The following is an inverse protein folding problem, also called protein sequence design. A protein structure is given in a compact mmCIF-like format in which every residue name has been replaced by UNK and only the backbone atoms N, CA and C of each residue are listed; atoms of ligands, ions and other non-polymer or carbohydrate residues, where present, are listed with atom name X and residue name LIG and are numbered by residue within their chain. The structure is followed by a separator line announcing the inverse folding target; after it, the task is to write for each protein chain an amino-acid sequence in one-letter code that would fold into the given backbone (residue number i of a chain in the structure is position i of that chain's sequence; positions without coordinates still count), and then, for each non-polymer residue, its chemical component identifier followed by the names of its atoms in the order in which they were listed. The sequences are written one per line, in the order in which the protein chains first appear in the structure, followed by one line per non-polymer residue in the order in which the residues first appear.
data_IF_287763248389
#
_entry.id   IF_287763248389
#
_cell.length_a   1.000
_cell.length_b   1.000
_cell.length_c   1.000
_cell.angle_alpha   90.00
_cell.angle_beta   90.00
_cell.angle_gamma   90.00
#
_symmetry.space_group_name_H-M   'P 1'
#
loop_
_entity.id
_entity.type
_entity.pdbx_description
1 polymer ?
#
# COMPACT_ATOMS: atom_id res chain seq x y z
N UNK A 1 14.21 4.08 -3.26
CA UNK A 1 13.92 3.90 -2.50
C UNK A 1 15.02 2.82 -1.20
N UNK A 2 15.30 2.81 0.25
CA UNK A 2 15.80 1.79 0.81
C UNK A 2 14.61 1.78 1.97
N UNK A 3 14.73 0.54 1.96
CA UNK A 3 14.22 -0.25 3.34
C UNK A 3 15.21 -0.66 4.47
N UNK A 4 15.63 0.13 5.31
CA UNK A 4 16.34 -0.63 6.14
C UNK A 4 15.13 -0.85 7.96
N UNK A 5 14.29 -1.44 7.77
CA UNK A 5 13.33 -0.79 9.11
C UNK A 5 13.27 -2.17 9.74
N UNK A 6 13.53 -3.23 9.08
CA UNK A 6 14.03 -4.61 9.69
C UNK A 6 15.44 -4.64 10.40
N UNK A 7 15.84 -3.75 10.38
CA UNK A 7 17.22 -3.80 11.35
C UNK A 7 16.92 -2.77 12.30
N UNK A 8 17.37 -3.16 13.26
CA UNK A 8 17.73 -1.96 14.75
C UNK A 8 18.48 -0.82 14.42
N UNK A 9 17.22 0.29 14.56
CA UNK A 9 17.23 1.88 14.58
C UNK A 9 18.20 2.23 14.19
N UNK A 10 19.48 2.23 14.81
CA UNK A 10 20.79 2.86 14.50
C UNK A 10 21.19 2.78 13.29
N UNK A 11 21.00 1.21 13.06
CA UNK A 11 21.68 0.32 11.49
C UNK A 11 20.91 1.23 10.61
N UNK A 12 19.27 0.98 10.58
CA UNK A 12 18.42 1.36 9.58
C UNK A 12 19.26 3.08 9.23
N UNK A 13 19.40 3.56 10.14
CA UNK A 13 19.89 5.59 10.09
C UNK A 13 21.24 5.04 9.55
N UNK A 14 22.11 4.38 9.76
CA UNK A 14 23.53 4.69 8.97
C UNK A 14 23.46 3.67 7.71
N UNK A 15 22.50 2.97 6.71
CA UNK A 15 23.00 2.64 5.78
C UNK A 15 21.52 3.08 5.04
N UNK A 16 20.71 3.57 5.28
CA UNK A 16 19.85 4.89 4.57
C UNK A 16 20.35 6.08 4.82
N UNK A 17 21.32 7.35 5.51
CA UNK A 17 22.26 8.07 5.37
C UNK A 17 23.25 7.67 3.70
N UNK A 18 23.83 6.63 4.07
CA UNK A 18 24.80 6.10 3.02
C UNK A 18 24.26 6.46 1.48
N UNK A 19 23.06 5.74 1.61
CA UNK A 19 22.11 6.00 0.49
C UNK A 19 21.99 7.14 -0.08
N UNK A 20 21.22 7.95 0.56
CA UNK A 20 20.90 9.64 0.58
C UNK A 20 22.65 9.94 -0.42
N UNK A 21 23.38 10.35 0.89
CA UNK A 21 25.10 10.74 0.95
C UNK A 21 25.45 10.10 -1.01
N UNK A 22 25.04 9.27 -1.41
CA UNK A 22 25.23 8.55 -2.98
C UNK A 22 24.15 9.34 -3.65
N UNK A 23 23.01 9.16 -3.35
CA UNK A 23 21.49 9.44 -4.54
C UNK A 23 21.81 10.96 -4.54
N UNK A 24 22.04 11.80 -3.88
CA UNK A 24 21.41 13.10 -3.87
C UNK A 24 22.71 14.02 -4.71
N UNK A 25 23.97 13.05 -4.78
CA UNK A 25 25.14 13.45 -5.76
C UNK A 25 24.55 13.43 -7.37
N UNK A 26 23.60 12.55 -7.46
CA UNK A 26 23.31 12.52 -8.50
C UNK A 26 21.78 13.52 -9.04
N UNK A 27 21.65 13.77 -7.95
CA UNK A 27 19.59 14.82 -7.80
C UNK A 27 18.48 13.73 -8.12
N UNK A 28 19.02 12.53 -7.31
CA UNK A 28 18.04 11.64 -7.23
C UNK A 28 17.37 11.58 -5.62
N UNK A 29 16.13 11.89 -5.74
CA UNK A 29 15.76 11.51 -4.39
C UNK A 29 15.17 10.54 -3.42
N UNK A 30 15.07 10.17 -2.04
CA UNK A 30 15.20 9.31 -1.60
C UNK A 30 14.03 9.10 -0.63
N UNK A 31 13.62 7.97 -0.31
CA UNK A 31 12.62 7.29 0.51
C UNK A 31 13.39 6.24 0.90
N UNK A 32 13.25 6.80 2.60
CA UNK A 32 13.08 5.73 3.65
C UNK A 32 12.11 5.23 4.31
N UNK A 33 12.14 4.23 4.93
CA UNK A 33 11.15 3.59 5.58
C UNK A 33 11.46 3.49 7.10
N UNK A 34 10.76 3.18 8.23
CA UNK A 34 10.46 3.49 9.87
C UNK A 34 9.29 2.80 9.86
N UNK A 35 9.57 1.65 11.29
CA UNK A 35 8.25 1.00 11.34
C UNK A 35 8.53 -0.28 10.88
N UNK A 36 7.71 -1.33 10.85
CA UNK A 36 7.35 -2.76 10.07
C UNK A 36 6.20 -3.30 9.86
N UNK A 37 6.47 -3.06 8.48
CA UNK A 37 4.88 -3.55 8.31
C UNK A 37 4.48 -5.16 8.02
N UNK A 38 3.73 -6.14 8.58
CA UNK A 38 3.49 -6.93 8.61
C UNK A 38 3.29 -7.40 7.03
N UNK A 39 2.90 -9.06 6.76
CA UNK A 39 2.99 -9.10 5.84
C UNK A 39 3.65 -9.99 4.95
N UNK A 40 3.78 -10.76 3.58
CA UNK A 40 5.09 -11.13 2.77
C UNK A 40 5.56 -9.58 1.49
N UNK A 41 6.43 -9.36 1.74
CA UNK A 41 6.59 -8.30 0.64
C UNK A 41 8.43 -9.22 -0.18
N UNK A 42 8.31 -10.01 -1.59
CA UNK A 42 9.31 -10.17 -2.37
C UNK A 42 9.64 -11.15 -1.24
N UNK A 43 11.01 -11.11 -1.16
CA UNK A 43 11.76 -11.89 0.29
C UNK A 43 11.65 -11.96 1.81
N UNK A 44 11.06 -10.66 1.70
CA UNK A 44 10.63 -9.99 3.44
C UNK A 44 9.67 -10.23 4.03
N UNK A 45 9.38 -11.58 5.11
CA UNK A 45 8.58 -11.67 6.03
C UNK A 45 8.68 -11.46 7.36
N UNK A 46 7.63 -10.43 7.71
CA UNK A 46 7.18 -9.75 8.98
C UNK A 46 6.00 -10.19 9.39
N UNK A 47 6.07 -11.04 10.74
CA UNK A 47 4.84 -11.89 11.24
C UNK A 47 3.86 -10.86 12.13
N UNK A 48 4.74 -9.26 12.99
CA UNK A 48 3.51 -8.55 13.16
C UNK A 48 4.03 -7.11 12.45
N UNK A 49 3.00 -6.14 12.78
CA UNK A 49 3.05 -4.84 12.48
C UNK A 49 4.28 -4.13 13.83
N UNK A 50 5.00 -3.17 13.41
CA UNK A 50 5.74 -2.28 14.77
C UNK A 50 5.08 -0.93 14.11
N UNK A 51 4.59 -0.05 14.66
CA UNK A 51 3.96 1.15 14.31
C UNK A 51 5.71 2.06 14.76
N UNK A 52 5.31 3.01 13.38
CA UNK A 52 6.10 3.89 13.74
C UNK A 52 6.15 4.94 14.93
N UNK A 53 7.09 5.22 15.42
CA UNK A 53 7.18 6.58 16.67
C UNK A 53 7.37 7.87 16.42
N UNK A 54 6.47 8.05 16.60
CA UNK A 54 6.85 9.87 16.39
C UNK A 54 7.70 10.49 16.56
N UNK A 55 8.25 10.06 17.75
CA UNK A 55 9.55 10.81 18.16
C UNK A 55 10.62 10.32 17.49
N UNK A 56 10.91 9.37 16.82
CA UNK A 56 11.85 8.23 16.19
C UNK A 56 11.60 9.32 14.38
N UNK A 57 10.47 9.32 13.87
CA UNK A 57 10.71 10.01 12.93
C UNK A 57 11.66 11.48 13.25
N UNK A 58 11.36 12.62 13.65
CA UNK A 58 11.57 13.55 13.74
C UNK A 58 13.60 13.53 13.50
N UNK A 59 14.07 12.68 14.17
CA UNK A 59 15.62 12.16 14.08
C UNK A 59 16.24 11.13 13.50
N UNK A 60 15.12 10.82 12.72
CA UNK A 60 15.12 9.69 11.47
C UNK A 60 15.57 10.62 10.23
N UNK A 61 14.62 11.48 9.78
CA UNK A 61 14.58 12.46 8.96
C UNK A 61 15.89 13.40 8.86
N UNK A 62 16.21 14.15 10.37
CA UNK A 62 17.15 14.76 10.75
C UNK A 62 18.71 14.22 10.56
N UNK A 63 18.76 12.83 11.00
CA UNK A 63 20.34 11.80 10.34
C UNK A 63 20.22 11.12 9.46
N UNK A 64 19.31 11.33 8.26
CA UNK A 64 19.23 10.29 7.19
C UNK A 64 19.46 11.30 6.15
N UNK A 65 18.83 12.86 6.10
CA UNK A 65 18.74 13.71 5.27
C UNK A 65 17.37 12.70 4.04
N UNK A 66 16.49 11.69 4.97
CA UNK A 66 15.64 11.26 3.14
C UNK A 66 14.54 12.26 3.13
N UNK A 67 14.17 12.40 1.73
CA UNK A 67 12.98 13.16 1.00
C UNK A 67 11.98 12.55 1.36
N UNK A 68 11.90 11.53 1.96
CA UNK A 68 10.27 11.28 1.74
C UNK A 68 10.29 10.22 3.30
N UNK A 69 9.34 9.82 3.57
CA UNK A 69 9.35 8.51 4.92
C UNK A 69 8.09 7.83 4.18
N UNK A 70 8.16 6.36 4.10
CA UNK A 70 7.22 5.34 4.54
C UNK A 70 6.83 5.10 6.18
N UNK A 71 5.97 4.85 6.28
CA UNK A 71 5.84 4.87 7.99
C UNK A 71 4.53 3.79 8.12
N UNK A 72 4.78 3.18 9.28
CA UNK A 72 3.57 2.14 9.65
C UNK A 72 2.60 2.35 10.73
N UNK A 73 1.19 2.63 10.47
CA UNK A 73 0.17 3.65 10.98
C UNK A 73 -1.05 1.87 10.97
N UNK A 74 -0.64 0.81 10.74
CA UNK A 74 -1.46 -0.13 10.28
C UNK A 74 -1.86 -0.93 9.21
N UNK A 75 -1.25 -0.32 8.19
CA UNK A 75 -1.41 -1.04 6.61
C UNK A 75 -0.44 -2.31 6.59
N UNK A 76 -0.49 -2.70 5.88
CA UNK A 76 0.15 -4.20 5.71
C UNK A 76 0.33 -4.87 4.20
N UNK A 77 1.11 -5.38 4.11
CA UNK A 77 1.55 -6.18 2.55
C UNK A 77 0.03 -7.36 2.42
N UNK A 78 0.38 -7.50 0.93
CA UNK A 78 -0.54 -8.65 0.63
C UNK A 78 -2.51 -8.08 0.50
N UNK A 79 -2.81 -9.05 -0.38
CA UNK A 79 -4.11 -9.15 -0.29
C UNK A 79 -5.29 -9.71 1.25
N UNK A 80 -4.21 -10.78 1.99
CA UNK A 80 -4.83 -10.76 3.08
C UNK A 80 -3.80 -10.25 4.25
N UNK A 81 -4.48 -8.71 4.77
CA UNK A 81 -3.41 -8.15 5.45
C UNK A 81 -3.95 -8.09 6.94
N UNK A 82 -5.52 -8.62 7.14
CA UNK A 82 -5.93 -8.83 8.22
C UNK A 82 -6.46 -10.01 8.68
N UNK A 83 -6.23 -11.14 9.42
CA UNK A 83 -7.12 -11.84 10.12
C UNK A 83 -8.58 -11.51 10.80
N UNK A 84 -9.03 -12.60 10.12
CA UNK A 84 -11.03 -12.11 10.81
C UNK A 84 -10.91 -11.74 12.09
N UNK A 85 -10.14 -12.50 12.80
CA UNK A 85 -10.20 -12.23 14.34
C UNK A 85 -9.79 -11.05 14.53
N UNK A 86 -8.94 -10.20 13.83
CA UNK A 86 -8.72 -8.66 14.26
C UNK A 86 -9.69 -7.65 13.61
N UNK A 87 -10.64 -8.37 12.67
CA UNK A 87 -11.93 -7.07 11.81
C UNK A 87 -13.24 -7.28 12.51
N UNK A 88 -13.96 -6.50 12.44
CA UNK A 88 -15.14 -6.60 12.94
C UNK A 88 -16.22 -7.16 11.83
N UNK A 89 -17.51 -7.31 11.95
CA UNK A 89 -18.41 -7.16 10.68
C UNK A 89 -19.80 -6.23 10.75
N UNK A 90 -19.30 -5.86 9.69
CA UNK A 90 -21.08 -5.23 9.72
C UNK A 90 -22.12 -5.39 9.65
N UNK A 91 -23.48 -5.06 9.25
CA UNK A 91 -24.75 -5.58 9.20
C UNK A 91 -24.81 -6.55 8.20
N UNK A 92 -24.15 -6.43 6.96
CA UNK A 92 -24.34 -7.75 5.71
C UNK A 92 -22.99 -8.55 6.21
N UNK A 93 -22.38 -8.44 7.35
CA UNK A 93 -21.72 -9.76 7.91
C UNK A 93 -20.32 -9.78 6.69
N UNK A 94 -19.74 -8.30 6.27
CA UNK A 94 -18.37 -7.86 5.70
C UNK A 94 -17.23 -7.74 6.76
N UNK A 95 -16.40 -7.92 6.65
CA UNK A 95 -15.13 -7.86 7.32
C UNK A 95 -14.78 -6.64 7.33
N UNK A 96 -14.42 -5.93 8.38
CA UNK A 96 -14.33 -4.40 8.29
C UNK A 96 -12.66 -4.47 9.27
N UNK A 97 -12.09 -4.10 8.78
CA UNK A 97 -10.31 -3.94 9.70
C UNK A 97 -10.58 -2.54 10.71
N UNK A 98 -9.57 -3.14 11.30
CA UNK A 98 -9.28 -1.80 12.45
C UNK A 98 -8.73 -0.58 11.75
N UNK A 99 -9.20 0.65 12.02
CA UNK A 99 -8.79 1.96 11.68
C UNK A 99 -7.56 1.97 11.58
N UNK A 100 -6.30 2.57 10.56
CA UNK A 100 -5.36 3.26 10.61
C UNK A 100 -5.15 4.43 12.03
N UNK A 101 -3.81 4.07 12.22
CA UNK A 101 -3.31 4.70 13.60
C UNK A 101 -3.24 6.55 13.33
N UNK A 102 -4.36 6.82 12.74
CA UNK A 102 -4.40 8.70 12.85
C UNK A 102 -3.76 9.48 13.57
N UNK A 103 -3.59 9.04 15.14
CA UNK A 103 -3.14 9.70 16.15
C UNK A 103 -1.20 9.83 15.48
N UNK A 104 -0.81 8.47 15.09
CA UNK A 104 0.34 8.71 14.21
C UNK A 104 0.74 9.57 13.53
N UNK A 105 0.13 9.66 12.54
CA UNK A 105 -0.26 10.16 11.77
C UNK A 105 0.35 11.90 11.54
N UNK A 106 -0.72 12.29 12.61
CA UNK A 106 -1.47 13.67 13.21
C UNK A 106 0.22 14.19 14.07
N UNK A 107 0.24 13.27 14.47
CA UNK A 107 1.23 14.02 15.57
C UNK A 107 2.85 13.81 14.63
N UNK A 108 3.21 13.21 14.00
CA UNK A 108 4.24 13.12 12.64
C UNK A 108 4.55 14.34 12.04
N UNK A 109 2.95 14.54 11.38
CA UNK A 109 2.76 16.27 10.58
C UNK A 109 2.77 17.36 11.51
N UNK A 110 2.20 17.53 12.48
CA UNK A 110 2.61 18.13 13.75
C UNK A 110 4.26 18.47 14.10
N UNK A 111 5.16 17.56 14.15
CA UNK A 111 6.52 17.68 14.64
C UNK A 111 7.15 17.74 13.10
N UNK A 112 7.34 17.57 11.88
CA UNK A 112 7.69 17.47 10.52
C UNK A 112 6.70 18.36 9.91
N UNK A 113 6.06 19.62 10.02
CA UNK A 113 4.99 20.13 8.87
C UNK A 113 5.63 19.99 7.55
N UNK A 114 4.95 19.79 6.64
CA UNK A 114 4.89 19.73 5.21
C UNK A 114 5.87 18.24 4.51
N UNK A 115 6.33 17.35 5.43
CA UNK A 115 7.76 16.68 4.93
C UNK A 115 6.56 15.75 4.77
N UNK A 116 7.36 14.93 3.67
CA UNK A 116 5.79 13.84 2.67
C UNK A 116 6.22 12.82 3.00
N UNK A 117 5.23 11.90 3.67
CA UNK A 117 4.66 10.53 4.30
C UNK A 117 4.49 9.62 3.25
N UNK A 118 4.44 8.65 3.09
CA UNK A 118 4.69 7.61 2.14
C UNK A 118 3.32 6.54 2.94
N UNK A 119 2.48 5.78 2.15
CA UNK A 119 1.88 4.53 3.18
C UNK A 119 2.43 3.44 1.74
N UNK A 120 3.31 2.70 2.73
CA UNK A 120 3.66 0.90 2.09
C UNK A 120 1.78 0.24 2.38
N UNK A 121 1.77 -1.20 1.69
CA UNK A 121 0.72 -2.09 2.24
C UNK A 121 -0.52 -1.54 1.66
N UNK A 122 -0.62 -0.76 1.39
CA UNK A 122 -1.93 0.52 1.23
C UNK A 122 -3.40 -0.30 0.29
N UNK A 123 -2.91 -1.12 -0.52
CA UNK A 123 -4.62 -1.82 -1.40
C UNK A 123 -5.92 -1.77 -0.43
N UNK A 124 -6.87 -1.81 -1.27
CA UNK A 124 -8.04 -2.00 -0.72
C UNK A 124 -8.41 -3.22 -0.86
N UNK A 125 -8.06 -4.13 -1.93
CA UNK A 125 -8.22 -5.45 -1.83
C UNK A 125 -10.34 -5.43 -2.23
N UNK A 126 -10.95 -4.52 -3.33
CA UNK A 126 -11.63 -4.72 -4.03
C UNK A 126 -12.86 -6.09 -3.96
N UNK A 127 -13.35 -5.80 -2.68
CA UNK A 127 -14.37 -7.35 -2.51
C UNK A 127 -15.16 -7.75 -3.77
N UNK A 128 -15.60 -6.65 -4.92
CA UNK A 128 -15.76 -7.18 -6.32
C UNK A 128 -15.07 -8.17 -7.59
N UNK A 129 -13.47 -7.15 -6.64
CA UNK A 129 -12.37 -8.26 -7.73
C UNK A 129 -12.09 -9.46 -7.34
N UNK A 130 -12.18 -9.56 -6.04
CA UNK A 130 -12.34 -10.78 -5.52
C UNK A 130 -13.30 -11.59 -5.29
N UNK A 131 -14.66 -11.51 -5.75
CA UNK A 131 -15.54 -11.83 -6.15
C UNK A 131 -15.83 -12.17 -7.02
N UNK A 132 -15.57 -11.39 -8.12
CA UNK A 132 -15.32 -11.87 -9.76
C UNK A 132 -14.35 -13.16 -9.98
N UNK A 133 -13.21 -12.72 -9.70
CA UNK A 133 -12.03 -14.32 -9.44
C UNK A 133 -12.55 -15.32 -8.93
N UNK A 134 -13.53 -15.83 -7.92
CA UNK A 134 -13.99 -16.51 -7.16
C UNK A 134 -15.19 -16.81 -8.25
N UNK A 135 -15.66 -16.15 -9.47
CA UNK A 135 -16.66 -17.02 -9.67
C UNK A 135 -16.23 -17.38 -10.98
N UNK A 136 -14.95 -16.71 -11.78
CA UNK A 136 -14.67 -17.36 -12.33
C UNK A 136 -13.35 -18.58 -12.09
N UNK A 137 -13.70 -19.52 -11.40
CA UNK A 137 -12.82 -20.65 -10.98
C UNK A 137 -11.29 -19.78 -9.72
N UNK A 138 -11.63 -19.21 -9.41
CA UNK A 138 -10.74 -19.04 -8.08
C UNK A 138 -10.79 -19.14 -6.91
N UNK A 139 -10.19 -19.48 -6.02
CA UNK A 139 -10.73 -19.75 -4.15
C UNK A 139 -9.89 -18.69 -3.09
N UNK A 140 -10.32 -17.31 -3.71
CA UNK A 140 -9.36 -16.42 -2.57
C UNK A 140 -10.28 -16.54 -1.32
N UNK A 141 -10.12 -16.60 -0.46
CA UNK A 141 -10.87 -16.25 1.41
C UNK A 141 -10.11 -15.58 2.04
N UNK A 142 -11.35 -14.52 2.67
CA UNK A 142 -11.03 -13.76 4.13
C UNK A 142 -9.90 -12.75 3.31
N UNK A 143 -10.13 -11.85 2.07
CA UNK A 143 -9.07 -10.96 1.63
C UNK A 143 -9.93 -9.84 1.86
N UNK A 144 -8.76 -8.89 3.07
CA UNK A 144 -9.53 -7.44 3.29
C UNK A 144 -8.19 -6.85 2.98
N UNK A 145 -8.52 -5.96 2.54
CA UNK A 145 -7.44 -4.63 2.39
C UNK A 145 -7.64 -3.56 3.90
N UNK A 146 -7.47 -2.07 2.93
CA UNK A 146 -7.53 -1.08 3.86
C UNK A 146 -8.69 -0.19 2.98
N UNK A 147 -9.68 0.57 3.97
CA UNK A 147 -10.90 0.82 3.33
C UNK A 147 -10.58 2.17 2.78
N UNK A 148 -11.36 2.60 1.73
CA UNK A 148 -10.73 3.75 0.42
C UNK A 148 -10.67 5.03 1.44
N UNK A 149 -12.10 4.97 2.04
CA UNK A 149 -12.37 6.38 2.69
C UNK A 149 -11.11 6.65 4.00
N UNK A 150 -10.41 5.58 4.54
CA UNK A 150 -8.77 5.60 5.49
C UNK A 150 -7.94 6.21 4.77
N UNK A 151 -7.90 5.68 2.76
CA UNK A 151 -6.94 6.43 2.44
C UNK A 151 -6.74 7.58 1.88
N UNK A 152 -8.35 7.83 1.67
CA UNK A 152 -8.32 9.70 1.35
C UNK A 152 -8.54 9.93 2.36
N UNK A 153 -8.73 9.88 3.69
CA UNK A 153 -8.42 10.89 4.73
C UNK A 153 -7.06 10.94 5.06
N UNK A 154 -6.00 9.96 4.60
CA UNK A 154 -4.68 10.11 4.87
C UNK A 154 -4.06 11.28 3.96
N UNK A 155 -4.23 10.65 2.56
CA UNK A 155 -4.40 11.89 1.09
C UNK A 155 -4.43 13.28 1.63
N UNK A 156 -5.41 13.23 2.67
CA UNK A 156 -5.76 14.60 2.42
C UNK A 156 -4.72 15.05 4.15
N UNK A 157 -3.74 14.92 4.52
CA UNK A 157 -2.47 15.49 5.58
C UNK A 157 -1.33 15.01 4.96
N UNK A 158 -0.39 14.71 5.71
CA UNK A 158 0.63 14.84 5.14
C UNK A 158 1.09 13.63 4.19
N UNK A 159 1.03 12.32 4.02
CA UNK A 159 0.49 11.61 3.06
C UNK A 159 0.53 11.83 1.43
N UNK A 160 1.77 11.99 0.96
CA UNK A 160 1.74 12.37 -0.19
C UNK A 160 2.13 10.92 -1.23
N UNK A 161 1.99 9.44 -1.12
CA UNK A 161 2.31 8.70 -1.60
C UNK A 161 1.64 7.51 -1.32
N UNK A 162 0.57 6.39 -2.03
CA UNK A 162 0.04 5.61 -1.29
C UNK A 162 0.74 4.23 -2.62
N UNK A 163 1.25 3.15 -1.94
CA UNK A 163 1.71 1.92 -2.73
C UNK A 163 0.92 1.21 -3.04
N UNK A 164 0.11 0.88 -4.03
CA UNK A 164 -1.60 -0.14 -4.61
C UNK A 164 -0.66 -1.22 -5.14
N UNK A 165 -0.36 -2.50 -4.87
CA UNK A 165 0.21 -3.59 -5.59
C UNK A 165 -1.14 -4.60 -5.80
N UNK A 166 -1.23 -4.92 -4.88
CA UNK A 166 -2.29 -6.21 -4.68
C UNK A 166 -4.02 -5.73 -5.77
N UNK A 167 -4.44 -4.94 -5.85
CA UNK A 167 -5.57 -4.02 -6.36
C UNK A 167 -5.39 -4.15 -7.69
N UNK A 168 -4.90 -4.23 -8.36
CA UNK A 168 -3.55 -4.09 -9.80
C UNK A 168 -3.43 -5.78 -10.18
N UNK A 169 -2.77 -6.74 -8.91
CA UNK A 169 -2.85 -7.99 -9.36
C UNK A 169 -4.15 -8.73 -9.20
N UNK A 170 -5.49 -8.03 -8.60
CA UNK A 170 -6.70 -8.72 -8.81
C UNK A 170 -7.51 -8.35 -9.81
N UNK A 171 -6.76 -7.01 -10.21
CA UNK A 171 -8.13 -6.56 -11.78
C UNK A 171 -7.34 -7.19 -12.93
N UNK A 172 -5.97 -7.82 -13.05
CA UNK A 172 -5.81 -8.72 -14.09
C UNK A 172 -6.35 -9.34 -13.78
N UNK A 173 -5.71 -10.20 -12.92
CA UNK A 173 -6.48 -11.93 -12.79
C UNK A 173 -8.11 -12.13 -12.81
N UNK A 174 -8.42 -11.58 -12.58
CA UNK A 174 -10.14 -11.52 -12.42
C UNK A 174 -10.74 -11.01 -14.30
N UNK A 175 -10.06 -9.95 -14.90
CA UNK A 175 -10.30 -10.26 -16.36
C UNK A 175 -9.50 -11.34 -17.14
N UNK A 176 -8.28 -11.88 -16.55
CA UNK A 176 -7.91 -12.67 -17.47
C UNK A 176 -8.47 -14.07 -16.97
N UNK A 177 -8.75 -14.55 -15.65
CA UNK A 177 -10.05 -15.56 -15.63
C UNK A 177 -11.43 -15.43 -16.44
N UNK A 178 -12.01 -14.11 -16.12
CA UNK A 178 -13.42 -14.06 -17.03
C UNK A 178 -13.22 -14.57 -18.47
N UNK A 179 -12.05 -13.83 -18.92
CA UNK A 179 -11.86 -13.78 -20.77
C UNK A 179 -11.71 -15.28 -20.85
N UNK A 180 -11.24 -16.17 -20.01
CA UNK A 180 -10.61 -17.51 -20.59
C UNK A 180 -12.38 -18.19 -20.32
N UNK A 181 -12.68 -18.20 -19.42
CA UNK A 181 -14.07 -18.68 -18.65
C UNK A 181 -14.92 -18.53 -20.06
N UNK A 182 -15.22 -17.26 -20.54
CA UNK A 182 -16.12 -16.66 -21.48
C UNK A 182 -15.67 -17.54 -22.80
N UNK A 183 -14.35 -17.61 -22.95
CA UNK A 183 -13.98 -18.09 -24.81
C UNK A 183 -13.07 -19.29 -23.83
N UNK A 184 -13.35 -20.38 -23.69
CA UNK A 184 -12.33 -21.14 -23.33
C UNK A 184 -11.32 -22.03 -24.48
N UNK A 185 -11.68 -21.75 -25.84
CA UNK A 185 -10.55 -21.57 -26.93
C UNK A 185 -9.66 -20.85 -26.88
N UNK A 186 -9.66 -19.54 -26.37
CA UNK A 186 -8.67 -18.37 -26.46
C UNK A 186 -7.26 -18.60 -25.90
N UNK A 187 -6.27 -18.57 -27.11
CA UNK A 187 -5.11 -18.68 -27.02
C UNK A 187 -4.02 -17.46 -26.94
N UNK A 188 -4.88 -16.06 -27.43
CA UNK A 188 -3.95 -15.19 -27.68
C UNK A 188 -3.97 -14.14 -26.99
N UNK A 189 -2.95 -13.96 -26.29
CA UNK A 189 -2.65 -13.23 -25.21
C UNK A 189 -2.79 -12.02 -25.25
N UNK A 190 -3.69 -11.08 -26.30
CA UNK A 190 -3.94 -9.75 -26.62
C UNK A 190 -5.19 -9.64 -26.74
N UNK A 191 -6.04 -10.88 -26.65
CA UNK A 191 -7.30 -11.06 -26.19
C UNK A 191 -7.69 -11.34 -24.96
N UNK A 192 -6.78 -11.63 -24.13
CA UNK A 192 -7.15 -12.07 -22.97
C UNK A 192 -6.52 -11.14 -21.65
N UNK A 193 -5.52 -10.49 -22.28
CA UNK A 193 -4.62 -9.44 -21.71
C UNK A 193 -5.20 -8.02 -21.82
N UNK A 194 -5.61 -7.97 -23.13
CA UNK A 194 -6.64 -6.56 -23.53
C UNK A 194 -7.43 -6.11 -22.22
N UNK A 195 -8.96 -7.01 -21.98
CA UNK A 195 -9.48 -6.95 -20.87
C UNK A 195 -9.08 -6.32 -19.47
N UNK A 196 -8.10 -7.22 -19.37
CA UNK A 196 -7.52 -7.27 -18.15
C UNK A 196 -6.92 -5.54 -17.92
N UNK A 197 -5.99 -5.15 -19.57
CA UNK A 197 -5.66 -3.89 -18.94
C UNK A 197 -6.43 -2.76 -19.15
N UNK A 198 -7.83 -2.97 -19.53
CA UNK A 198 -8.66 -1.84 -19.55
C UNK A 198 -9.48 -2.18 -18.33
N UNK A 199 -9.62 -2.97 -17.54
CA UNK A 199 -9.74 -3.16 -16.12
C UNK A 199 -8.86 -2.35 -15.19
N UNK A 200 -7.63 -2.65 -14.99
CA UNK A 200 -6.66 -2.42 -14.38
C UNK A 200 -6.41 -0.81 -14.22
N UNK A 201 -6.51 -0.11 -15.53
CA UNK A 201 -6.56 1.39 -16.15
C UNK A 201 -8.15 2.07 -15.16
N UNK A 202 -9.25 1.65 -15.17
CA UNK A 202 -10.17 2.19 -14.71
C UNK A 202 -9.90 1.94 -13.29
N UNK A 203 -9.39 0.88 -12.32
CA UNK A 203 -9.25 1.15 -11.32
C UNK A 203 -7.91 1.83 -10.85
N UNK A 204 -7.32 2.19 -12.04
CA UNK A 204 -6.35 3.56 -11.19
C UNK A 204 -7.12 4.60 -11.43
N UNK A 205 -7.62 5.13 -12.53
CA UNK A 205 -8.37 5.90 -12.60
C UNK A 205 -9.76 6.66 -10.93
N UNK A 206 -10.06 5.07 -10.52
CA UNK A 206 -11.03 5.35 -9.78
C UNK A 206 -9.99 5.98 -8.29
N UNK A 207 -8.69 5.28 -8.31
CA UNK A 207 -7.85 5.33 -7.47
C UNK A 207 -7.22 6.92 -7.23
N UNK A 208 -6.85 7.41 -8.48
CA UNK A 208 -6.17 9.04 -8.92
C UNK A 208 -7.61 9.96 -8.28
N UNK A 209 -8.63 9.63 -8.67
CA UNK A 209 -10.17 10.52 -7.87
C UNK A 209 -10.85 10.34 -6.53
N UNK A 210 -10.90 8.95 -6.28
CA UNK A 210 -11.56 8.72 -5.26
C UNK A 210 -10.33 8.67 -3.90
N UNK A 211 -9.31 8.57 -3.92
CA UNK A 211 -8.33 7.98 -2.67
C UNK A 211 -7.33 9.25 -3.07
N UNK A 212 -6.58 9.10 -4.08
CA UNK A 212 -5.56 10.41 -3.80
C UNK A 212 -6.27 12.09 -4.33
N UNK A 213 -7.36 12.18 -5.12
CA UNK A 213 -7.78 13.65 -5.40
C UNK A 213 -6.68 13.85 -5.99
N UNK A 214 -5.82 13.67 -6.97
CA UNK A 214 -5.11 14.48 -8.13
C UNK A 214 -5.56 14.70 -9.40
N UNK A 215 -6.76 14.32 -9.36
CA UNK A 215 -7.41 14.79 -10.95
C UNK A 215 -7.49 15.98 -10.92
N UNK A 216 -7.44 16.17 -12.41
CA UNK A 216 -6.85 17.58 -12.98
C UNK A 216 -6.00 18.32 -12.25
N UNK A 217 -5.23 17.58 -11.75
CA UNK A 217 -3.65 18.56 -10.36
C UNK A 217 -2.48 18.74 -11.41
N UNK A 218 -2.21 18.54 -12.82
CA UNK A 218 -1.09 18.58 -13.67
C UNK A 218 -0.74 19.78 -14.13
#
# INVERSE_FOLDING_TARGET
MIDGSHHPYQKNIEETRKVVEYAHKYDVTVEGELGVLAGIEDDVVAAKSVYTQPEEVEDFVKKTGVDSLAISIGTSHGANKFKPEQCTKNSEGVLIPPPLRFDILEEIERRIPGFPIVLHGASSVPAELVKMINTYGGKMKDAVGIPEEQLRKAAKSAVCKINIDSDGRLAMTAAVRKALVDNPAEFDPRKYLGPARDLLKELYKLKIINVLGSNNKG
#
